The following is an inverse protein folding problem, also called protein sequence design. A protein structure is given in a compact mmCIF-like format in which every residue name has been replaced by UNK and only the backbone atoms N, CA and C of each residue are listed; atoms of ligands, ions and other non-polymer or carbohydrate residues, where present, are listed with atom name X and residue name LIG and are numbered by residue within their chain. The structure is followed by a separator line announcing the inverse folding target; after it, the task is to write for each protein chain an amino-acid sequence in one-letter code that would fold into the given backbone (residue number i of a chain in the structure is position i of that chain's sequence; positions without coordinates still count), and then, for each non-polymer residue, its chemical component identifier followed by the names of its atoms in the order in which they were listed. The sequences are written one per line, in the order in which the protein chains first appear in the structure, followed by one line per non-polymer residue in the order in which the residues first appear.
data_IF_276246163394
#
_entry.id   IF_276246163394
#
_cell.length_a   1.000
_cell.length_b   1.000
_cell.length_c   1.000
_cell.angle_alpha   90.00
_cell.angle_beta   90.00
_cell.angle_gamma   90.00
#
_symmetry.space_group_name_H-M   'P 1'
#
loop_
_entity.id
_entity.type
_entity.pdbx_description
1 polymer ?
#
# COMPACT_ATOMS: atom_id res chain seq x y z
N UNK A 1 -17.15 -20.24 -14.75
CA UNK A 1 -15.51 -19.64 -14.86
C UNK A 1 -15.87 -18.83 -15.78
N UNK A 2 -15.03 -17.59 -15.65
CA UNK A 2 -14.68 -16.56 -16.28
C UNK A 2 -15.92 -15.14 -16.12
N UNK A 3 -15.60 -14.52 -14.85
CA UNK A 3 -15.85 -13.02 -14.87
C UNK A 3 -14.32 -12.74 -15.61
N UNK A 4 -14.45 -12.07 -16.64
CA UNK A 4 -14.02 -10.58 -17.24
C UNK A 4 -12.83 -10.15 -15.73
N UNK A 5 -11.88 -9.79 -15.20
CA UNK A 5 -11.59 -8.97 -14.28
C UNK A 5 -11.67 -7.84 -15.03
N UNK A 6 -12.61 -7.04 -14.00
CA UNK A 6 -12.89 -5.57 -14.44
C UNK A 6 -11.87 -4.76 -14.34
N UNK A 7 -11.55 -3.96 -15.51
CA UNK A 7 -9.95 -3.55 -15.85
C UNK A 7 -9.61 -2.92 -14.95
N UNK A 8 -11.09 -1.83 -14.54
CA UNK A 8 -10.64 -0.66 -13.40
C UNK A 8 -10.10 -1.64 -11.83
N UNK A 9 -10.61 -2.21 -11.67
CA UNK A 9 -10.45 -3.28 -10.18
C UNK A 9 -8.87 -3.88 -10.40
N UNK A 10 -8.26 -4.25 -11.67
CA UNK A 10 -7.01 -5.01 -11.79
C UNK A 10 -5.93 -3.55 -11.89
N UNK A 11 -6.29 -2.13 -12.53
CA UNK A 11 -5.74 -1.47 -12.45
C UNK A 11 -5.74 -0.97 -10.67
N UNK A 12 -6.41 -0.88 -10.32
CA UNK A 12 -6.50 -0.36 -8.70
C UNK A 12 -6.04 -1.19 -8.04
N UNK A 13 -5.54 -2.74 -8.28
CA UNK A 13 -4.86 -3.45 -7.37
C UNK A 13 -3.75 -3.58 -8.10
N UNK A 14 -3.07 -2.99 -8.88
CA UNK A 14 -1.68 -3.00 -9.86
C UNK A 14 -1.12 -1.46 -9.00
N UNK A 15 -1.99 -0.49 -8.74
CA UNK A 15 -1.76 0.51 -8.21
C UNK A 15 -1.17 0.61 -6.72
N UNK A 16 -2.35 0.18 -6.42
CA UNK A 16 -2.19 -0.16 -4.62
C UNK A 16 -1.01 -1.03 -4.51
N UNK A 17 -1.21 -2.23 -4.88
CA UNK A 17 0.46 -2.81 -4.52
C UNK A 17 1.85 -2.32 -4.94
N UNK A 18 1.84 -1.22 -6.00
CA UNK A 18 2.63 -0.91 -6.68
C UNK A 18 3.31 0.55 -4.89
N UNK A 19 2.31 1.15 -4.73
CA UNK A 19 2.33 1.70 -4.04
C UNK A 19 3.27 1.46 -2.69
N UNK A 20 2.21 -0.15 -2.10
CA UNK A 20 2.49 -0.57 -1.00
C UNK A 20 4.01 -1.13 -0.99
N UNK A 21 4.85 -1.69 -2.39
CA UNK A 21 6.08 -1.89 -2.37
C UNK A 21 7.22 -0.66 -2.15
N UNK A 22 6.62 0.32 -2.97
CA UNK A 22 7.16 1.90 -2.69
C UNK A 22 7.30 2.29 -1.42
N UNK A 23 6.33 2.07 -0.86
CA UNK A 23 6.48 2.23 0.64
C UNK A 23 6.98 1.20 1.61
N UNK A 24 7.30 0.09 1.73
CA UNK A 24 7.56 -1.24 2.22
C UNK A 24 9.25 -0.51 1.23
N UNK A 25 9.82 -0.64 0.83
CA UNK A 25 11.22 0.10 -0.06
C UNK A 25 11.65 1.24 0.84
N UNK A 26 10.59 2.51 0.84
CA UNK A 26 11.16 3.59 2.15
C UNK A 26 11.44 3.30 3.58
N UNK A 27 10.29 2.62 3.80
CA UNK A 27 10.86 2.09 5.45
C UNK A 27 11.88 1.34 5.60
N UNK A 28 12.15 0.29 4.47
CA UNK A 28 13.51 -0.20 4.72
C UNK A 28 14.41 0.63 4.76
N UNK A 29 14.88 1.59 3.56
CA UNK A 29 15.76 2.53 3.28
C UNK A 29 15.89 3.67 4.91
N UNK A 30 15.11 3.79 5.12
CA UNK A 30 14.69 4.50 6.51
C UNK A 30 14.99 3.62 7.33
N UNK A 31 14.95 2.54 7.62
CA UNK A 31 15.78 1.41 8.77
C UNK A 31 16.94 1.01 8.59
N UNK A 32 17.69 1.35 7.30
CA UNK A 32 19.00 1.72 7.45
C UNK A 32 19.63 3.03 7.74
N UNK A 33 18.77 3.89 7.83
CA UNK A 33 19.38 5.40 8.39
C UNK A 33 19.71 5.97 7.25
N UNK A 34 19.62 5.68 5.58
CA UNK A 34 19.32 7.07 4.82
C UNK A 34 18.58 7.80 4.88
N UNK A 35 17.34 7.47 5.84
CA UNK A 35 16.45 8.57 6.16
C UNK A 35 16.19 9.16 7.36
N UNK A 36 17.74 9.80 8.21
CA UNK A 36 17.65 9.56 9.75
C UNK A 36 16.70 10.91 10.30
N UNK A 37 16.41 11.96 9.22
CA UNK A 37 15.20 12.99 9.69
C UNK A 37 14.04 12.77 9.58
N UNK A 38 13.17 11.55 9.06
CA UNK A 38 11.65 11.08 9.12
C UNK A 38 11.83 10.72 10.36
N UNK A 39 10.63 11.98 11.10
CA UNK A 39 10.40 10.65 12.49
C UNK A 39 9.50 9.43 12.55
N UNK A 40 9.74 8.81 13.69
CA UNK A 40 9.39 7.01 13.03
C UNK A 40 7.50 7.02 13.39
N UNK A 41 7.06 8.00 13.82
CA UNK A 41 5.66 8.07 13.97
C UNK A 41 5.02 8.37 12.50
N UNK A 42 5.85 9.16 11.21
CA UNK A 42 5.21 9.04 10.46
C UNK A 42 5.51 8.06 9.25
N UNK A 43 6.41 6.81 10.22
CA UNK A 43 6.40 5.21 9.25
C UNK A 43 4.98 5.01 9.36
N UNK A 44 5.28 4.81 11.06
CA UNK A 44 3.32 3.73 11.26
C UNK A 44 2.68 4.46 11.19
N UNK A 45 2.11 5.87 10.63
CA UNK A 45 0.99 6.72 10.32
C UNK A 45 1.28 5.51 8.60
N UNK A 46 2.03 5.91 7.95
CA UNK A 46 2.24 5.34 6.35
C UNK A 46 1.97 4.00 6.37
N UNK A 47 2.49 3.30 7.40
CA UNK A 47 2.17 1.63 7.49
C UNK A 47 0.69 1.29 7.57
N UNK A 48 0.21 2.06 8.28
CA UNK A 48 -1.07 1.88 9.09
C UNK A 48 -2.10 2.34 7.95
N UNK A 49 -1.50 3.34 6.73
CA UNK A 49 -2.41 4.29 5.90
C UNK A 49 -2.45 2.67 4.33
N UNK A 50 -0.99 2.76 4.35
CA UNK A 50 -1.18 1.25 3.59
C UNK A 50 -2.12 0.48 3.89
N UNK A 51 -2.14 -0.28 5.09
CA UNK A 51 -2.97 -1.56 5.59
C UNK A 51 -4.74 -1.04 5.34
N UNK A 52 -4.52 0.21 5.93
CA UNK A 52 -6.43 0.36 5.75
C UNK A 52 -6.55 0.44 4.48
N UNK A 53 -5.74 1.15 3.74
CA UNK A 53 -6.45 1.25 2.01
C UNK A 53 -6.40 0.13 1.56
N UNK A 54 -5.85 -0.92 1.88
CA UNK A 54 -5.85 -2.52 1.61
C UNK A 54 -7.00 -3.09 1.78
N UNK A 55 -7.50 -3.35 3.07
CA UNK A 55 -8.56 -3.25 3.47
C UNK A 55 -9.81 -2.52 2.96
N UNK A 56 -9.51 -1.50 3.12
CA UNK A 56 -10.80 -0.67 2.71
C UNK A 56 -11.43 -1.52 1.27
N UNK A 57 -10.43 -1.39 0.01
CA UNK A 57 -10.11 -1.74 -1.26
C UNK A 57 -10.45 -3.38 -1.14
N UNK A 58 -10.70 -4.15 0.11
CA UNK A 58 -10.76 -5.49 -0.09
C UNK A 58 -12.64 -5.79 0.54
N UNK A 59 -12.65 -4.62 1.08
CA UNK A 59 -13.89 -4.53 1.59
C UNK A 59 -15.41 -4.21 0.63
N UNK A 60 -14.80 -3.59 0.12
CA UNK A 60 -15.74 -2.79 -0.93
C UNK A 60 -15.64 -3.39 -2.55
N UNK A 61 -15.47 -4.45 -2.30
CA UNK A 61 -15.21 -5.76 -3.64
C UNK A 61 -16.37 -6.83 -3.02
N UNK A 62 -16.57 -6.74 -1.91
CA UNK A 62 -17.13 -7.58 -1.19
C UNK A 62 -19.13 -7.65 -1.24
N UNK A 63 -19.21 -6.26 -0.95
CA UNK A 63 -20.42 -5.62 -1.25
C UNK A 63 -20.89 -5.03 -2.60
#
# INVERSE_FOLDING_TARGET
MGRSPNLAITIFLYVAGILLVMMAILLLLQSFGLLTEIPREAVYALVLLAIGSGILAGVRRRG
#
